data_IF_431754570129
#
_entry.id   IF_431754570129
#
_cell.length_a   1.000
_cell.length_b   1.000
_cell.length_c   1.000
_cell.angle_alpha   90.00
_cell.angle_beta   90.00
_cell.angle_gamma   90.00
#
_symmetry.space_group_name_H-M   'P 1'
#
loop_
_entity.id
_entity.type
_entity.pdbx_description
1 polymer ?
#
# COMPACT_ATOMS: atom_id res chain seq x y z
N UNK A 1 14.80 -51.65 -37.10
CA UNK A 1 13.16 -50.88 -37.03
C UNK A 1 13.13 -50.25 -35.26
N UNK A 2 13.63 -48.89 -35.07
CA UNK A 2 12.15 -47.94 -35.01
C UNK A 2 11.20 -48.77 -34.35
N UNK A 3 10.97 -47.89 -33.17
CA UNK A 3 10.65 -45.64 -32.72
C UNK A 3 10.97 -45.89 -31.32
N UNK A 4 11.82 -44.12 -31.32
CA UNK A 4 11.83 -43.82 -30.23
C UNK A 4 10.90 -42.36 -30.08
N UNK A 5 9.86 -43.06 -29.17
CA UNK A 5 8.72 -41.72 -29.04
C UNK A 5 9.35 -40.59 -28.35
N UNK A 6 9.53 -39.69 -28.92
CA UNK A 6 10.02 -38.79 -28.62
C UNK A 6 8.73 -37.48 -27.74
N UNK A 7 8.76 -37.82 -26.10
CA UNK A 7 8.06 -36.96 -25.49
C UNK A 7 8.97 -36.26 -25.34
N UNK A 8 9.24 -34.99 -26.30
CA UNK A 8 9.60 -33.77 -26.08
C UNK A 8 8.83 -33.13 -24.55
N UNK A 9 9.27 -33.25 -23.26
CA UNK A 9 8.92 -32.46 -21.98
C UNK A 9 9.17 -31.09 -22.89
N UNK A 10 8.27 -30.18 -22.92
CA UNK A 10 8.19 -28.86 -23.33
C UNK A 10 8.53 -28.60 -22.08
N UNK A 11 10.25 -27.97 -21.80
CA UNK A 11 10.49 -27.15 -20.67
C UNK A 11 9.36 -25.97 -20.81
N UNK A 12 8.26 -25.91 -19.45
CA UNK A 12 8.01 -24.53 -19.80
C UNK A 12 9.60 -23.57 -18.98
N UNK A 13 9.53 -22.90 -19.88
CA UNK A 13 10.16 -21.84 -18.86
C UNK A 13 9.84 -20.96 -18.02
N UNK A 14 10.15 -21.19 -16.76
CA UNK A 14 10.32 -21.28 -15.29
C UNK A 14 11.48 -20.22 -15.24
N UNK A 15 10.99 -18.96 -16.23
CA UNK A 15 11.26 -17.46 -16.31
C UNK A 15 10.75 -16.76 -14.63
N UNK A 16 11.35 -17.75 -13.94
CA UNK A 16 11.24 -17.40 -12.47
C UNK A 16 11.69 -16.09 -11.78
N UNK A 17 11.15 -15.17 -12.14
CA UNK A 17 11.61 -13.46 -11.76
C UNK A 17 11.73 -13.87 -10.50
N UNK A 18 13.58 -13.62 -10.30
CA UNK A 18 13.82 -13.90 -8.71
C UNK A 18 13.63 -12.84 -7.95
N UNK A 19 12.53 -13.51 -7.04
CA UNK A 19 12.24 -12.60 -5.54
C UNK A 19 13.31 -11.71 -4.93
N UNK A 20 12.82 -10.44 -4.95
CA UNK A 20 14.70 -10.57 -4.47
C UNK A 20 13.74 -9.32 -2.71
N UNK A 21 12.86 -9.47 -2.40
CA UNK A 21 11.77 -9.07 -1.24
C UNK A 21 10.23 -9.51 -1.15
N UNK A 22 10.06 -9.96 -0.15
CA UNK A 22 8.74 -10.34 -0.07
C UNK A 22 8.03 -9.84 1.41
N UNK A 23 6.94 -9.46 1.15
CA UNK A 23 6.65 -8.51 2.58
C UNK A 23 5.61 -9.73 3.39
N UNK A 24 6.05 -9.92 4.22
CA UNK A 24 4.73 -10.95 5.69
C UNK A 24 4.03 -10.29 6.10
N UNK A 25 2.46 -10.88 6.13
CA UNK A 25 2.11 -9.64 6.84
C UNK A 25 2.65 -10.34 8.48
N UNK A 26 2.19 -8.78 9.16
CA UNK A 26 2.61 -8.90 10.69
C UNK A 26 1.50 -9.47 11.34
N UNK A 27 1.30 -10.44 11.60
CA UNK A 27 0.37 -11.44 12.37
C UNK A 27 -0.20 -11.34 13.75
N UNK A 28 0.49 -10.94 14.64
CA UNK A 28 0.29 -9.71 15.48
C UNK A 28 -0.93 -8.80 15.38
N UNK A 29 -0.18 -8.29 14.24
CA UNK A 29 -1.00 -6.84 14.21
C UNK A 29 -2.06 -6.54 13.37
N UNK A 30 -2.15 -8.27 12.82
CA UNK A 30 -2.94 -8.62 11.66
C UNK A 30 -3.91 -8.55 12.74
N UNK A 31 -4.00 -9.81 13.79
CA UNK A 31 -5.04 -10.68 14.79
C UNK A 31 -5.32 -9.58 15.86
N UNK A 32 -4.89 -8.27 16.21
CA UNK A 32 -5.30 -7.59 17.14
C UNK A 32 -6.29 -6.52 16.14
N UNK A 33 -6.00 -5.94 14.90
CA UNK A 33 -6.27 -5.38 14.16
C UNK A 33 -8.06 -6.14 14.13
N UNK A 34 -8.25 -7.17 14.04
CA UNK A 34 -9.52 -8.39 13.69
C UNK A 34 -10.36 -8.45 14.61
N UNK A 35 -9.23 -8.53 15.85
CA UNK A 35 -9.94 -8.33 17.38
C UNK A 35 -10.58 -7.08 17.66
N UNK A 36 -10.05 -5.97 17.39
CA UNK A 36 -10.56 -4.64 17.78
C UNK A 36 -11.68 -4.35 16.94
N UNK A 37 -11.72 -4.85 15.85
CA UNK A 37 -12.76 -4.49 14.62
C UNK A 37 -14.36 -5.68 15.01
N UNK A 38 -14.43 -6.91 15.53
CA UNK A 38 -14.91 -7.54 16.03
C UNK A 38 -15.39 -7.33 17.67
N UNK A 39 -14.54 -6.61 18.54
CA UNK A 39 -15.51 -6.18 19.59
C UNK A 39 -15.95 -4.62 19.33
N UNK A 40 -15.33 -3.89 18.48
CA UNK A 40 -16.48 -2.48 18.16
C UNK A 40 -17.55 -2.81 17.29
N UNK A 41 -17.32 -3.90 16.47
CA UNK A 41 -19.15 -4.59 15.60
C UNK A 41 -19.83 -4.79 16.49
N UNK A 42 -19.12 -5.84 18.04
CA UNK A 42 -20.39 -6.47 19.04
C UNK A 42 -20.68 -5.25 19.82
N UNK A 43 -19.80 -4.45 20.48
CA UNK A 43 -20.43 -3.11 20.97
C UNK A 43 -21.41 -2.38 20.29
N UNK A 44 -21.27 -2.35 18.87
CA UNK A 44 -22.47 -1.64 18.31
C UNK A 44 -23.34 -2.14 18.43
N UNK A 45 -23.41 -3.46 18.13
CA UNK A 45 -25.08 -4.66 17.78
C UNK A 45 -25.01 -4.43 19.25
N UNK A 46 -24.42 -4.31 20.35
CA UNK A 46 -24.83 -4.48 21.72
C UNK A 46 -25.98 -3.44 21.95
N UNK A 47 -25.45 -2.11 21.49
CA UNK A 47 -26.04 -0.70 22.03
C UNK A 47 -27.44 -0.45 20.87
N UNK A 48 -26.96 -1.00 19.94
CA UNK A 48 -28.24 -0.46 18.92
C UNK A 48 -29.35 -1.06 19.29
N UNK A 49 -29.76 -2.21 20.34
CA UNK A 49 -31.07 -2.36 20.63
C UNK A 49 -31.85 -1.73 21.41
N UNK A 50 -30.54 -0.86 22.54
CA UNK A 50 -30.79 -0.17 23.33
C UNK A 50 -30.57 1.35 23.37
N UNK A 51 -30.39 1.43 22.22
CA UNK A 51 -30.46 3.21 21.81
C UNK A 51 -31.67 3.62 21.53
N UNK A 52 -32.80 2.17 20.93
CA UNK A 52 -33.89 2.16 20.49
C UNK A 52 -34.84 1.56 21.29
N UNK A 53 -35.62 2.88 21.62
CA UNK A 53 -36.62 2.84 22.87
C UNK A 53 -37.45 3.66 21.85
N UNK A 54 -38.86 2.95 22.02
CA UNK A 54 -40.03 2.65 21.50
C UNK A 54 -40.97 3.76 20.69
N UNK A 55 -40.25 4.87 19.96
CA UNK A 55 -40.92 5.65 18.93
C UNK A 55 -39.86 6.15 17.62
N UNK A 56 -40.37 5.30 16.76
CA UNK A 56 -39.59 5.40 15.43
C UNK A 56 -39.85 7.01 14.92
N UNK A 57 -39.05 7.79 14.33
CA UNK A 57 -38.81 9.24 13.77
C UNK A 57 -37.94 9.38 12.84
N UNK A 58 -37.81 10.61 12.67
CA UNK A 58 -36.61 10.79 11.54
C UNK A 58 -35.16 10.51 12.25
N UNK A 59 -35.02 10.83 13.63
CA UNK A 59 -33.96 10.63 14.11
C UNK A 59 -33.41 8.80 13.95
N UNK A 60 -34.72 7.93 13.87
CA UNK A 60 -33.78 6.82 13.50
C UNK A 60 -33.63 6.54 12.70
N UNK A 61 -34.18 7.17 11.28
CA UNK A 61 -33.69 7.08 9.66
C UNK A 61 -32.40 7.01 10.03
N UNK A 62 -31.47 8.08 10.52
CA UNK A 62 -30.18 8.84 10.45
C UNK A 62 -29.37 7.79 11.52
N UNK A 63 -29.80 7.43 12.76
CA UNK A 63 -28.83 6.15 13.46
C UNK A 63 -29.08 5.63 12.81
N UNK A 64 -30.00 4.57 11.91
CA UNK A 64 -30.35 2.95 11.35
C UNK A 64 -28.71 3.52 10.12
N UNK A 65 -28.72 4.50 9.16
CA UNK A 65 -27.88 4.68 7.92
C UNK A 65 -26.57 4.85 8.43
N UNK A 66 -26.22 5.76 9.82
CA UNK A 66 -25.25 5.61 10.48
C UNK A 66 -24.78 4.15 10.99
N UNK A 67 -25.40 3.41 11.07
CA UNK A 67 -24.98 1.97 11.69
C UNK A 67 -24.64 1.27 10.29
N UNK A 68 -25.26 1.41 9.15
CA UNK A 68 -25.08 0.56 7.90
C UNK A 68 -24.14 1.09 7.30
N UNK A 69 -23.64 2.51 7.46
CA UNK A 69 -22.40 3.22 6.73
C UNK A 69 -21.43 2.55 7.66
N UNK A 70 -21.20 2.81 9.00
CA UNK A 70 -20.02 2.30 9.93
C UNK A 70 -19.68 0.37 9.73
N UNK A 71 -20.81 -0.22 9.50
CA UNK A 71 -20.75 -1.77 9.21
C UNK A 71 -20.15 -2.01 7.32
N UNK A 72 -20.47 -1.07 7.01
CA UNK A 72 -19.96 -1.19 5.53
C UNK A 72 -18.47 -1.32 5.37
N UNK A 73 -17.95 -0.23 5.87
CA UNK A 73 -16.81 0.39 6.16
C UNK A 73 -15.98 -0.87 6.98
N UNK A 74 -16.42 -1.48 8.02
CA UNK A 74 -15.66 -2.98 8.85
C UNK A 74 -15.77 -4.17 7.46
N UNK A 75 -16.78 -3.98 6.40
CA UNK A 75 -16.56 -5.01 5.98
C UNK A 75 -15.77 -4.91 4.67
N UNK A 76 -16.03 -3.76 4.61
CA UNK A 76 -15.07 -3.10 2.99
C UNK A 76 -13.34 -3.39 3.69
N UNK A 77 -13.11 -2.59 4.70
CA UNK A 77 -11.74 -3.23 5.62
C UNK A 77 -11.38 -4.30 5.54
N UNK A 78 -12.15 -5.30 5.71
CA UNK A 78 -12.24 -6.73 5.75
C UNK A 78 -11.59 -7.17 4.41
N UNK A 79 -12.65 -6.90 3.51
CA UNK A 79 -12.06 -7.38 2.27
C UNK A 79 -11.01 -7.09 1.99
N UNK A 80 -10.70 -5.93 1.82
CA UNK A 80 -9.54 -5.17 1.70
C UNK A 80 -8.04 -6.20 2.13
N UNK A 81 -8.06 -6.31 3.51
CA UNK A 81 -7.05 -7.12 3.68
C UNK A 81 -6.66 -8.46 3.73
N UNK A 82 -8.28 -8.98 4.09
CA UNK A 82 -8.17 -10.66 3.24
C UNK A 82 -7.57 -10.92 1.91
N UNK A 83 -7.93 -10.37 0.75
CA UNK A 83 -8.09 -10.34 -0.16
C UNK A 83 -6.36 -10.26 -1.09
N UNK A 84 -5.61 -9.32 -0.30
CA UNK A 84 -4.07 -10.00 -0.61
C UNK A 84 -3.69 -11.14 -0.68
N UNK A 85 -3.26 -11.78 -1.09
CA UNK A 85 -2.57 -12.96 -0.91
C UNK A 85 -0.86 -12.46 -0.45
N UNK A 86 -0.22 -11.98 -2.07
CA UNK A 86 0.88 -11.78 -1.19
C UNK A 86 1.36 -10.08 -1.75
N UNK A 87 2.66 -9.15 -1.53
CA UNK A 87 3.16 -8.29 -1.77
C UNK A 87 5.00 -8.60 -1.94
N UNK A 88 5.50 -8.63 -2.91
CA UNK A 88 6.87 -8.75 -3.40
C UNK A 88 7.52 -7.85 -4.50
N UNK A 89 8.83 -7.82 -4.58
CA UNK A 89 9.13 -7.00 -5.27
C UNK A 89 10.60 -8.28 -5.71
N UNK A 90 10.28 -8.09 -6.77
CA UNK A 90 11.56 -8.87 -8.58
C UNK A 90 12.50 -7.40 -8.95
N UNK A 91 13.36 -8.27 -9.66
CA UNK A 91 14.33 -7.03 -10.25
C UNK A 91 13.73 -6.38 -11.04
N UNK A 92 13.00 -6.19 -11.73
CA UNK A 92 11.94 -5.34 -12.23
C UNK A 92 10.52 -4.71 -12.55
N UNK A 93 9.78 -5.49 -11.31
CA UNK A 93 8.78 -4.95 -10.92
C UNK A 93 8.28 -5.45 -9.39
N UNK A 94 7.57 -4.70 -8.84
CA UNK A 94 6.19 -4.86 -7.69
C UNK A 94 5.25 -5.27 -8.01
N UNK A 95 4.39 -6.50 -7.10
CA UNK A 95 3.61 -7.17 -7.56
C UNK A 95 2.94 -7.10 -6.61
N UNK A 96 1.58 -7.05 -6.14
CA UNK A 96 0.63 -7.41 -5.14
C UNK A 96 -0.21 -8.25 -5.74
N UNK A 97 -0.30 -9.55 -5.37
CA UNK A 97 -1.56 -10.53 -5.99
C UNK A 97 -2.37 -10.46 -4.97
N UNK A 98 -3.75 -10.83 -5.65
CA UNK A 98 -4.99 -11.01 -4.57
C UNK A 98 -5.81 -12.24 -4.99
N UNK A 99 -6.39 -12.58 -4.01
CA UNK A 99 -7.34 -13.84 -4.02
C UNK A 99 -8.52 -13.96 -4.88
N UNK A 100 -9.14 -12.44 -4.92
CA UNK A 100 -10.20 -12.71 -5.74
C UNK A 100 -10.58 -11.44 -6.51
N UNK A 101 -9.27 -10.46 -6.84
CA UNK A 101 -9.41 -9.26 -7.95
C UNK A 101 -8.04 -9.69 -8.73
N UNK A 102 -8.25 -9.08 -10.00
CA UNK A 102 -6.43 -9.05 -10.77
C UNK A 102 -5.70 -8.76 -9.68
N UNK A 103 -4.36 -9.30 -10.16
CA UNK A 103 -2.46 -8.83 -9.49
C UNK A 103 -2.72 -7.22 -9.69
N UNK A 104 -2.11 -6.66 -9.33
CA UNK A 104 -1.30 -5.29 -9.31
C UNK A 104 0.17 -5.73 -9.40
N UNK A 105 0.43 -5.02 -10.90
CA UNK A 105 1.99 -4.63 -11.49
C UNK A 105 2.40 -3.62 -11.86
N UNK A 106 3.49 -3.10 -11.12
CA UNK A 106 3.85 -2.07 -10.76
C UNK A 106 5.54 -2.31 -11.41
N UNK A 107 6.14 -1.77 -12.73
CA UNK A 107 7.49 -1.96 -13.25
C UNK A 107 8.30 -0.71 -12.09
N UNK A 108 9.64 -1.41 -12.04
CA UNK A 108 10.19 -0.28 -11.25
C UNK A 108 11.13 0.71 -12.02
N UNK A 109 10.50 2.00 -11.26
CA UNK A 109 10.50 3.28 -11.64
C UNK A 109 9.80 3.83 -12.00
N UNK A 110 8.56 3.32 -12.29
CA UNK A 110 7.53 3.69 -12.64
C UNK A 110 6.47 4.01 -11.64
N UNK A 111 6.95 4.75 -10.56
CA UNK A 111 6.06 4.61 -9.13
C UNK A 111 7.03 4.79 -7.40
N UNK A 112 6.40 5.68 -6.98
CA UNK A 112 7.03 5.49 -5.09
C UNK A 112 6.18 4.63 -4.23
N UNK A 113 6.34 4.62 -2.77
CA UNK A 113 6.04 3.77 -2.11
C UNK A 113 6.42 5.18 -0.79
N UNK A 114 5.02 5.09 -0.05
CA UNK A 114 5.40 5.94 1.10
C UNK A 114 4.47 5.02 2.21
N UNK A 115 4.16 5.68 3.21
CA UNK A 115 3.46 4.96 4.85
C UNK A 115 2.13 6.38 5.13
N UNK A 116 1.11 5.92 4.35
CA UNK A 116 -0.07 6.73 5.15
C UNK A 116 -0.97 6.53 6.38
N UNK A 117 -0.37 7.08 7.40
CA UNK A 117 -1.21 7.37 8.62
C UNK A 117 -2.22 8.38 8.60
N UNK A 118 -3.41 7.82 9.20
CA UNK A 118 -4.49 8.30 9.41
C UNK A 118 -4.30 8.72 11.20
N UNK A 119 -4.94 10.48 11.60
CA UNK A 119 -4.95 11.18 12.38
C UNK A 119 -5.89 9.96 13.78
N UNK A 120 -6.43 9.14 12.97
CA UNK A 120 -7.34 7.86 13.95
C UNK A 120 -6.39 7.29 14.45
N UNK A 121 -6.40 6.33 15.95
CA UNK A 121 -5.75 5.76 16.56
C UNK A 121 -5.14 4.30 15.49
N UNK A 122 -4.11 3.76 15.81
CA UNK A 122 -3.35 2.66 15.16
C UNK A 122 -3.99 1.43 15.14
N UNK A 123 -5.07 1.17 16.55
CA UNK A 123 -5.71 0.34 16.56
C UNK A 123 -6.97 -0.23 15.57
N UNK A 124 -7.48 0.92 15.12
CA UNK A 124 -8.20 0.98 14.24
C UNK A 124 -8.07 1.39 12.71
N UNK A 125 -6.49 2.03 12.56
CA UNK A 125 -6.53 2.14 10.91
C UNK A 125 -4.75 1.67 11.11
N UNK A 126 -4.39 0.41 10.63
CA UNK A 126 -2.87 0.49 10.84
C UNK A 126 -2.51 1.19 9.27
N UNK A 127 -2.94 2.06 9.33
CA UNK A 127 -2.28 2.96 7.88
C UNK A 127 -2.11 2.30 6.23
N UNK A 128 -1.83 3.03 5.64
CA UNK A 128 -1.93 2.67 4.43
C UNK A 128 -0.71 2.75 3.74
N UNK A 129 -0.68 1.65 2.81
CA UNK A 129 0.86 1.19 2.10
C UNK A 129 0.62 2.82 0.25
N UNK A 130 0.77 3.25 0.16
CA UNK A 130 0.64 4.04 -0.78
C UNK A 130 1.52 3.66 -1.86
N UNK A 131 0.77 3.44 -2.91
CA UNK A 131 1.97 2.97 -4.41
C UNK A 131 1.24 4.20 -5.28
N UNK A 132 2.30 5.56 -5.54
CA UNK A 132 1.85 6.58 -6.57
C UNK A 132 2.77 6.33 -7.88
N UNK A 133 1.88 5.95 -8.61
CA UNK A 133 2.48 5.99 -10.28
C UNK A 133 2.68 7.57 -10.93
N UNK A 134 3.76 7.34 -11.48
CA UNK A 134 4.07 8.31 -12.41
C UNK A 134 2.87 9.05 -13.68
N UNK A 135 3.54 9.96 -14.11
CA UNK A 135 2.76 10.04 -15.45
C UNK A 135 1.09 11.18 -15.85
N UNK A 136 1.05 11.46 -16.52
CA UNK A 136 -0.36 12.18 -17.08
C UNK A 136 -1.78 11.51 -16.03
N UNK A 137 -1.96 9.98 -15.75
CA UNK A 137 -2.98 8.99 -15.30
C UNK A 137 -2.17 8.83 -13.63
N UNK A 138 -1.31 9.70 -13.02
CA UNK A 138 -1.06 9.24 -11.71
C UNK A 138 -2.10 8.93 -10.85
N UNK A 139 -2.01 7.92 -10.01
CA UNK A 139 -3.00 6.89 -9.62
C UNK A 139 -2.48 6.43 -8.15
N UNK A 140 -3.24 6.66 -6.93
CA UNK A 140 -2.68 6.00 -5.78
C UNK A 140 -3.62 4.79 -5.85
N UNK A 141 -2.68 3.70 -5.04
CA UNK A 141 -3.31 2.71 -4.69
C UNK A 141 -2.84 2.48 -3.20
N UNK A 142 -4.09 2.11 -2.20
CA UNK A 142 -4.11 2.29 -1.14
C UNK A 142 -4.00 0.69 -0.64
N UNK A 143 -3.05 0.26 0.27
CA UNK A 143 -3.22 -1.09 0.80
C UNK A 143 -2.76 -1.34 2.50
N UNK A 144 -3.28 -1.94 3.09
CA UNK A 144 -3.15 -2.15 4.51
C UNK A 144 -1.45 -1.76 4.55
N UNK A 145 -1.15 -1.16 5.58
CA UNK A 145 -0.20 -1.27 6.48
C UNK A 145 0.62 -2.04 7.17
N UNK A 146 -0.15 -3.46 7.39
CA UNK A 146 0.23 -4.52 8.17
C UNK A 146 0.91 -5.56 7.39
N UNK A 147 2.16 -5.09 6.70
CA UNK A 147 3.13 -5.92 6.12
C UNK A 147 4.34 -5.43 6.99
N UNK A 148 5.12 -6.41 7.94
CA UNK A 148 6.09 -6.03 8.33
C UNK A 148 7.40 -6.81 7.04
N UNK A 149 8.85 -6.24 7.16
CA UNK A 149 10.10 -6.74 6.70
C UNK A 149 9.83 -8.67 6.79
N UNK A 150 9.59 -9.13 5.18
CA UNK A 150 10.11 -10.27 5.53
C UNK A 150 10.86 -11.31 6.53
N UNK A 151 12.01 -10.59 6.04
CA UNK A 151 13.47 -10.79 7.70
C UNK A 151 13.43 -10.35 8.63
N UNK A 152 12.38 -9.44 8.81
CA UNK A 152 12.27 -8.78 10.64
C UNK A 152 10.98 -8.17 10.46
N UNK A 153 10.36 -9.04 11.22
CA UNK A 153 8.88 -8.61 11.68
C UNK A 153 8.96 -7.39 12.64
N UNK A 154 10.00 -7.21 13.37
CA UNK A 154 9.93 -5.81 14.16
C UNK A 154 9.88 -4.23 13.53
N UNK A 155 10.31 -4.66 12.21
CA UNK A 155 10.97 -3.05 11.13
C UNK A 155 9.18 -3.17 10.17
N UNK A 156 9.03 -2.03 9.95
CA UNK A 156 8.34 -1.63 8.89
C UNK A 156 8.57 -1.76 7.46
N UNK A 157 8.35 -2.24 6.53
CA UNK A 157 8.82 -2.90 5.30
C UNK A 157 9.17 -1.46 4.17
N UNK A 158 9.02 -0.40 4.76
CA UNK A 158 8.77 0.59 3.59
C UNK A 158 10.64 0.95 3.84
N UNK A 159 11.14 0.96 4.75
CA UNK A 159 12.44 1.39 4.67
C UNK A 159 13.17 0.11 3.31
N UNK A 160 13.24 -1.08 3.75
CA UNK A 160 13.58 -1.95 2.36
C UNK A 160 12.89 -1.76 0.66
N UNK A 161 11.95 -1.35 0.84
CA UNK A 161 11.17 -1.54 -0.17
C UNK A 161 11.65 -0.21 -0.86
N UNK A 162 11.56 0.94 -0.34
CA UNK A 162 12.58 2.25 -0.70
C UNK A 162 13.84 2.44 -1.10
N UNK A 163 14.39 1.45 0.05
CA UNK A 163 15.92 1.08 -1.01
C UNK A 163 15.91 0.73 -2.22
N UNK A 164 15.20 -0.65 -1.82
CA UNK A 164 15.28 -1.54 -3.60
C UNK A 164 14.70 -0.36 -4.91
N UNK A 165 13.57 0.31 -4.48
CA UNK A 165 12.83 1.17 -5.67
C UNK A 165 13.90 2.35 -6.03
N UNK A 166 14.62 3.19 -4.94
CA UNK A 166 15.23 4.24 -4.86
C UNK A 166 16.58 4.58 -6.50
N UNK A 167 17.36 3.42 -6.70
CA UNK A 167 18.14 3.24 -7.92
C UNK A 167 17.29 3.78 -9.17
N UNK A 168 15.94 3.07 -9.12
CA UNK A 168 15.32 3.08 -10.62
C UNK A 168 13.89 4.50 -10.82
N UNK A 169 13.79 5.15 -9.26
CA UNK A 169 12.93 6.32 -9.44
C UNK A 169 13.83 7.46 -9.39
N UNK A 170 14.71 7.71 -9.01
CA UNK A 170 16.31 8.46 -8.56
C UNK A 170 16.25 9.02 -9.79
N UNK A 171 16.65 8.80 -11.19
CA UNK A 171 16.61 9.42 -12.34
C UNK A 171 15.66 9.87 -12.68
N UNK A 172 14.54 9.43 -12.63
CA UNK A 172 12.88 10.16 -13.00
C UNK A 172 13.03 10.99 -12.14
N UNK A 173 13.10 10.89 -10.92
CA UNK A 173 12.28 12.40 -10.28
C UNK A 173 13.76 13.53 -10.37
N UNK A 174 15.19 13.20 -10.76
CA UNK A 174 15.95 14.08 -10.79
C UNK A 174 15.69 15.00 -12.54
N UNK A 175 14.70 14.09 -12.86
CA UNK A 175 14.87 14.86 -14.22
C UNK A 175 13.25 15.26 -14.21
N UNK A 176 12.32 15.72 -13.79
CA UNK A 176 10.94 16.55 -13.82
C UNK A 176 11.66 18.00 -13.91
N UNK A 177 10.38 18.44 -14.33
CA UNK A 177 10.58 19.80 -14.04
C UNK A 177 10.18 20.68 -12.83
N UNK A 178 10.60 22.02 -12.31
CA UNK A 178 10.43 22.03 -10.96
C UNK A 178 8.75 22.02 -10.40
N UNK A 179 8.03 22.14 -11.28
CA UNK A 179 6.63 22.39 -11.19
C UNK A 179 5.98 20.70 -10.64
N UNK A 180 6.47 20.11 -11.74
CA UNK A 180 5.95 18.60 -11.69
C UNK A 180 6.56 18.04 -10.11
N UNK A 181 7.85 17.87 -10.17
CA UNK A 181 8.43 17.85 -9.16
C UNK A 181 7.88 18.19 -7.36
N UNK A 182 7.60 19.61 -7.47
CA UNK A 182 6.95 20.60 -6.52
C UNK A 182 5.34 20.03 -6.28
N UNK A 183 4.30 19.32 -7.40
CA UNK A 183 3.41 18.47 -7.12
C UNK A 183 3.57 17.10 -6.35
N UNK A 184 4.21 16.62 -6.78
CA UNK A 184 4.81 15.14 -5.58
C UNK A 184 5.38 15.39 -4.34
N UNK A 185 5.89 16.33 -3.97
CA UNK A 185 6.39 17.26 -2.93
C UNK A 185 5.13 17.56 -1.61
N UNK A 186 4.37 18.19 -2.78
CA UNK A 186 3.17 18.60 -1.87
C UNK A 186 2.08 18.46 -1.25
N UNK A 187 1.75 16.74 -2.73
CA UNK A 187 0.72 15.71 -2.62
C UNK A 187 1.26 14.81 -1.26
N UNK A 188 2.97 14.07 -1.62
CA UNK A 188 3.51 13.27 0.02
C UNK A 188 3.48 14.64 1.48
N UNK A 189 3.76 15.31 1.39
CA UNK A 189 3.76 16.35 2.59
C UNK A 189 2.51 16.46 3.36
N UNK A 190 1.41 16.51 2.76
CA UNK A 190 -0.17 16.43 3.09
C UNK A 190 -0.56 15.70 3.74
N UNK A 191 0.58 14.26 3.78
CA UNK A 191 0.04 13.10 4.44
C UNK A 191 1.06 12.46 5.08
N UNK A 192 2.28 13.04 5.00
CA UNK A 192 3.45 12.18 5.20
C UNK A 192 4.72 13.16 5.50
N UNK A 193 5.88 12.85 6.59
CA UNK A 193 6.58 13.14 6.57
C UNK A 193 7.80 13.27 5.30
N UNK A 194 8.02 13.98 4.18
CA UNK A 194 8.80 14.31 3.13
C UNK A 194 10.17 13.10 3.42
N UNK A 195 10.69 13.06 5.08
CA UNK A 195 12.01 12.11 5.03
C UNK A 195 12.07 10.73 5.32
N UNK A 196 10.32 10.00 5.18
CA UNK A 196 10.30 8.97 5.49
C UNK A 196 10.65 8.05 4.01
N UNK A 197 11.16 8.67 2.88
CA UNK A 197 11.27 8.60 1.84
C UNK A 197 12.76 9.30 1.51
N UNK A 198 13.12 8.49 0.28
CA UNK A 198 13.76 9.32 -0.92
C UNK A 198 13.55 10.68 -1.26
N UNK A 199 12.90 11.39 -1.41
CA UNK A 199 11.99 12.40 -2.06
C UNK A 199 12.93 13.66 -1.63
N UNK A 200 13.37 13.33 -0.34
CA UNK A 200 13.75 14.87 0.82
C UNK A 200 15.53 14.55 0.09
N UNK A 201 16.17 13.54 -0.26
CA UNK A 201 17.39 13.54 -0.98
C UNK A 201 17.18 13.83 -2.30
N UNK A 202 15.98 13.40 -3.51
CA UNK A 202 16.09 13.95 -4.67
C UNK A 202 15.82 15.46 -4.65
N UNK A 203 15.13 16.31 -3.83
CA UNK A 203 15.08 17.64 -3.75
C UNK A 203 16.32 18.20 -3.43
N UNK A 204 17.65 17.96 -2.21
CA UNK A 204 18.72 18.35 -2.10
C UNK A 204 19.67 18.08 -3.25
N UNK A 205 19.60 16.95 -4.21
CA UNK A 205 20.49 16.82 -5.37
C UNK A 205 19.99 17.16 -6.51
N UNK A 206 18.50 17.63 -6.53
CA UNK A 206 17.97 18.75 -7.25
C UNK A 206 18.63 20.42 -7.26
N UNK A 207 18.50 21.23 -6.18
CA UNK A 207 19.10 22.06 -5.59
C UNK A 207 20.72 21.97 -5.52
N UNK A 208 21.38 21.23 -5.52
CA UNK A 208 22.70 21.34 -5.75
C UNK A 208 23.45 21.39 -7.32
N UNK A 209 22.46 20.70 -7.86
CA UNK A 209 22.35 20.84 -9.45
C UNK A 209 21.80 22.08 -9.60
N UNK A 210 21.16 22.79 -9.13
CA UNK A 210 20.73 24.21 -9.79
C UNK A 210 21.96 24.94 -9.17
N UNK A 211 22.36 25.37 -8.13
CA UNK A 211 23.11 25.96 -7.52
C UNK A 211 24.32 25.82 -8.51
N UNK A 212 24.99 25.08 -9.38
CA UNK A 212 26.06 24.25 -9.79
C UNK A 212 25.90 25.16 -11.39
N UNK A 213 24.63 24.69 -11.60
CA UNK A 213 24.25 25.21 -13.76
C UNK A 213 24.08 27.41 -12.86
N UNK A 214 24.00 27.57 -12.34
CA UNK A 214 23.81 29.04 -11.89
C UNK A 214 24.86 30.09 -11.11
N UNK A 215 25.60 28.96 -10.62
CA UNK A 215 27.29 29.33 -10.17
C UNK A 215 28.50 29.50 -11.12
N UNK A 216 27.82 28.86 -12.27
CA UNK A 216 29.02 28.96 -13.72
C UNK A 216 28.38 30.17 -14.68
#
# INVERSE_FOLDING_TARGET
MSQTNNNTEIKEQNTQDEIIWEGKKDIPSFLLYWIANIVFLCFILYLFPRIFNKEIDYKWFIVFFTFLFGLYILVKNIYQMANIKRIYITKEKLVIEYYIKNDLVFPLGTFFVYYRSSSVPSIANPGDIVIYTFGDKAKEYLEPGLFSDGDDPTKGCFGRINAIIKPHVMPYLLSLGDEEFEKIISHVSGYNKINTTFLKEAMELRKEKKDREFGE
#
